data_IF_904710515194
#
_entry.id   IF_904710515194
#
_cell.length_a   1.000
_cell.length_b   1.000
_cell.length_c   1.000
_cell.angle_alpha   90.00
_cell.angle_beta   90.00
_cell.angle_gamma   90.00
#
_symmetry.space_group_name_H-M   'P 1'
#
loop_
_entity.id
_entity.type
_entity.pdbx_description
1 polymer ?
#
# COMPACT_ATOMS: atom_id res chain seq x y z
N UNK A 1 0.87 32.13 0.41
CA UNK A 1 1.54 30.42 1.52
C UNK A 1 2.54 30.15 2.28
N UNK A 2 2.59 29.80 3.26
CA UNK A 2 3.70 30.04 4.04
C UNK A 2 4.13 28.71 4.02
N UNK A 3 5.05 28.54 3.04
CA UNK A 3 5.77 27.02 2.60
C UNK A 3 6.56 26.94 4.17
N UNK A 4 6.93 25.97 4.38
CA UNK A 4 7.56 25.39 5.69
C UNK A 4 9.03 25.62 5.21
N UNK A 5 9.48 26.46 6.25
CA UNK A 5 11.11 26.70 6.25
C UNK A 5 12.08 25.75 5.44
N UNK A 6 11.41 24.23 6.25
CA UNK A 6 12.74 22.94 5.50
C UNK A 6 11.33 22.32 4.69
N UNK A 7 12.36 21.43 3.84
CA UNK A 7 11.18 20.77 3.05
C UNK A 7 12.00 19.99 2.12
N UNK A 8 11.79 18.37 2.48
CA UNK A 8 12.55 16.96 1.39
C UNK A 8 12.81 17.66 -0.49
N UNK A 9 14.44 17.63 -0.27
CA UNK A 9 14.87 18.26 -1.47
C UNK A 9 14.10 17.39 -3.29
N UNK A 10 13.80 18.24 -3.76
CA UNK A 10 12.56 18.04 -4.85
C UNK A 10 13.52 17.26 -5.89
N UNK A 11 13.13 15.85 -6.55
CA UNK A 11 14.24 15.02 -7.05
C UNK A 11 14.14 15.90 -8.82
N UNK A 12 15.23 15.94 -8.97
CA UNK A 12 15.98 16.62 -10.27
C UNK A 12 17.26 15.79 -10.51
N UNK A 13 17.33 14.30 -10.86
CA UNK A 13 18.22 13.33 -11.13
C UNK A 13 18.93 12.87 -10.13
N UNK A 14 19.93 11.97 -10.36
CA UNK A 14 20.67 11.21 -9.13
C UNK A 14 21.41 12.23 -8.64
N UNK A 15 21.71 13.74 -9.02
CA UNK A 15 22.65 14.46 -8.05
C UNK A 15 22.14 15.06 -6.96
N UNK A 16 20.57 14.81 -7.18
CA UNK A 16 19.33 15.21 -5.74
C UNK A 16 19.66 14.06 -5.01
N UNK A 17 20.34 13.47 -5.00
CA UNK A 17 20.65 12.19 -4.10
C UNK A 17 21.42 11.63 -3.50
N UNK A 18 21.80 11.26 -2.35
CA UNK A 18 22.98 11.53 -1.69
C UNK A 18 23.13 9.97 -0.92
N UNK A 19 24.23 9.76 -0.11
CA UNK A 19 24.19 8.14 0.62
C UNK A 19 24.11 8.31 1.92
N UNK A 20 22.94 7.87 1.90
CA UNK A 20 22.08 7.77 3.81
C UNK A 20 23.31 6.80 4.77
N UNK A 21 23.47 8.20 5.77
CA UNK A 21 23.77 8.11 6.59
C UNK A 21 23.56 6.71 7.76
N UNK A 22 22.62 6.17 7.78
CA UNK A 22 22.74 4.77 8.14
C UNK A 22 23.55 3.53 7.69
N UNK A 23 22.85 3.30 6.28
CA UNK A 23 22.60 2.35 5.58
C UNK A 23 24.16 1.97 4.95
N UNK A 24 24.67 3.05 4.53
CA UNK A 24 25.66 3.52 3.29
C UNK A 24 25.64 3.31 2.25
N UNK A 25 24.07 3.40 1.69
CA UNK A 25 23.78 3.23 0.32
C UNK A 25 23.55 4.44 -0.59
N UNK A 26 24.29 4.05 -1.50
CA UNK A 26 24.28 5.77 -2.37
C UNK A 26 23.32 5.88 -2.96
N UNK A 27 23.00 6.87 -3.82
CA UNK A 27 22.05 7.37 -4.32
C UNK A 27 20.29 7.20 -3.85
N UNK A 28 20.85 6.96 -2.07
CA UNK A 28 19.34 6.78 -1.72
C UNK A 28 18.51 7.39 -0.53
N UNK A 29 19.10 8.43 -0.21
CA UNK A 29 19.07 9.68 0.89
C UNK A 29 18.42 11.09 -0.44
N UNK A 30 17.52 11.67 0.59
CA UNK A 30 16.78 12.78 0.20
C UNK A 30 17.28 13.92 1.51
N UNK A 31 17.37 14.94 1.18
CA UNK A 31 18.30 15.45 2.46
C UNK A 31 16.84 16.53 2.62
N UNK A 32 17.04 17.00 3.69
CA UNK A 32 15.85 18.15 4.21
C UNK A 32 16.83 19.71 3.70
N UNK A 33 16.46 20.40 2.94
CA UNK A 33 16.81 21.74 2.88
C UNK A 33 15.58 23.10 2.67
N UNK A 34 16.80 24.30 3.19
CA UNK A 34 15.65 25.80 3.32
C UNK A 34 15.16 25.97 1.74
N UNK A 35 14.78 27.11 1.44
CA UNK A 35 13.92 27.87 0.68
C UNK A 35 15.25 28.07 -0.48
N UNK A 36 16.09 28.07 -0.58
CA UNK A 36 17.42 28.24 -1.23
C UNK A 36 17.80 27.14 -1.86
N UNK A 37 17.16 25.81 -1.42
CA UNK A 37 18.12 24.52 -1.85
C UNK A 37 19.64 24.37 -0.74
N UNK A 38 19.38 25.07 0.07
CA UNK A 38 20.73 24.63 1.06
C UNK A 38 20.54 23.86 2.02
N UNK A 39 20.98 22.64 2.15
CA UNK A 39 20.96 21.39 3.29
C UNK A 39 20.65 21.83 4.14
N UNK A 40 20.02 21.68 5.52
CA UNK A 40 20.22 21.35 6.88
C UNK A 40 21.28 20.66 7.16
N UNK A 41 22.08 19.60 6.92
CA UNK A 41 22.68 18.67 7.56
C UNK A 41 22.65 17.37 6.55
N UNK A 42 23.91 16.69 6.36
CA UNK A 42 24.01 15.76 5.76
C UNK A 42 23.48 14.54 6.37
N UNK A 43 23.17 14.79 7.88
CA UNK A 43 22.52 13.99 8.49
C UNK A 43 20.78 13.80 8.22
N UNK A 44 20.35 15.14 7.92
CA UNK A 44 19.27 15.53 7.91
C UNK A 44 18.56 15.05 6.66
N UNK A 45 17.70 14.29 6.36
CA UNK A 45 16.63 14.02 5.77
C UNK A 45 16.42 12.33 6.03
N UNK A 46 15.82 11.73 4.95
CA UNK A 46 15.17 10.44 4.97
C UNK A 46 15.83 9.53 4.02
N UNK A 47 15.61 8.04 3.91
CA UNK A 47 16.21 7.33 3.02
C UNK A 47 15.13 6.76 2.74
N UNK A 48 15.39 6.56 1.01
CA UNK A 48 14.29 6.43 0.06
C UNK A 48 13.83 4.47 0.56
N UNK A 49 14.95 3.97 0.95
CA UNK A 49 14.98 2.23 1.46
C UNK A 49 14.19 2.17 2.34
N UNK A 50 12.89 1.50 1.84
CA UNK A 50 11.73 0.86 2.77
C UNK A 50 12.24 0.09 3.85
N UNK A 51 13.47 -0.84 3.88
CA UNK A 51 14.59 -1.61 5.11
C UNK A 51 15.04 -0.71 6.19
N UNK A 52 15.39 0.57 5.45
CA UNK A 52 16.60 1.06 6.05
C UNK A 52 15.47 2.00 7.35
N UNK A 53 14.49 2.28 6.40
CA UNK A 53 13.47 3.22 7.37
C UNK A 53 14.39 4.89 8.21
N UNK A 54 15.69 5.04 8.00
CA UNK A 54 15.94 6.42 8.75
C UNK A 54 15.55 7.45 7.79
N UNK A 55 15.21 8.39 9.20
CA UNK A 55 14.33 9.87 8.42
C UNK A 55 14.66 10.59 9.87
N UNK A 56 15.70 11.64 10.04
CA UNK A 56 15.62 12.58 10.69
C UNK A 56 15.32 13.86 10.08
N UNK A 57 14.14 14.20 10.74
CA UNK A 57 13.64 15.50 10.10
C UNK A 57 14.19 16.93 10.96
N UNK A 58 14.03 17.87 10.30
CA UNK A 58 14.82 19.45 11.15
C UNK A 58 13.97 19.26 12.05
N UNK A 59 13.04 19.13 12.68
CA UNK A 59 12.52 19.37 14.07
C UNK A 59 13.54 18.88 15.33
N UNK A 60 14.04 17.37 15.00
CA UNK A 60 14.32 16.27 15.76
C UNK A 60 16.08 16.51 15.37
N UNK A 61 16.42 17.14 14.75
CA UNK A 61 17.83 17.38 14.25
C UNK A 61 18.19 19.02 15.32
N UNK A 62 17.22 19.69 14.86
CA UNK A 62 17.98 21.32 15.75
C UNK A 62 16.92 20.28 17.02
N UNK A 63 16.66 19.99 17.89
CA UNK A 63 16.43 19.33 19.06
C UNK A 63 18.09 19.18 20.12
N UNK A 64 18.64 18.95 18.71
CA UNK A 64 19.95 17.67 19.82
C UNK A 64 21.01 18.81 19.61
N UNK A 65 20.83 19.86 18.05
CA UNK A 65 21.95 21.04 17.63
C UNK A 65 21.14 22.48 17.95
N UNK A 66 20.76 22.67 19.14
CA UNK A 66 20.29 23.47 19.19
C UNK A 66 21.21 25.03 18.68
N UNK A 67 20.85 25.37 18.09
CA UNK A 67 21.09 27.06 17.02
C UNK A 67 21.43 28.44 17.99
N UNK A 68 21.98 29.09 18.37
CA UNK A 68 21.29 30.33 18.67
C UNK A 68 20.93 31.38 17.36
N UNK A 69 20.33 30.83 16.84
CA UNK A 69 19.41 31.67 15.79
C UNK A 69 18.10 31.63 16.20
N UNK A 70 17.97 31.57 17.41
CA UNK A 70 16.59 31.42 18.08
C UNK A 70 16.24 32.91 17.65
N UNK A 71 15.80 33.61 16.18
CA UNK A 71 15.00 35.20 16.33
C UNK A 71 13.36 34.49 16.15
N UNK A 72 12.99 34.58 16.93
CA UNK A 72 11.35 34.82 16.84
C UNK A 72 10.76 32.96 17.20
N UNK A 73 10.64 32.79 18.65
CA UNK A 73 9.30 31.81 18.38
C UNK A 73 7.84 32.44 18.66
N UNK A 74 8.46 33.33 19.12
CA UNK A 74 7.03 34.49 19.35
C UNK A 74 5.91 34.46 18.36
N UNK A 75 6.34 33.95 16.93
CA UNK A 75 5.29 34.30 15.90
C UNK A 75 4.82 32.72 15.73
N UNK A 76 4.18 31.67 16.38
CA UNK A 76 3.69 31.06 16.22
C UNK A 76 2.15 31.20 16.10
N UNK A 77 1.78 31.18 15.04
CA UNK A 77 0.72 31.49 14.31
C UNK A 77 -0.23 29.99 14.33
N UNK A 78 -1.27 29.80 15.15
CA UNK A 78 -1.40 28.51 14.81
C UNK A 78 -1.93 28.15 13.86
N UNK A 79 -1.31 26.62 13.66
CA UNK A 79 -1.42 26.06 12.32
C UNK A 79 -2.45 26.63 11.33
N UNK A 80 -2.74 27.40 10.54
CA UNK A 80 -4.46 27.43 9.62
C UNK A 80 -4.59 25.58 9.30
N UNK A 81 -6.33 25.83 10.05
CA UNK A 81 -6.72 24.30 9.53
C UNK A 81 -6.44 23.78 8.53
N UNK A 82 -5.94 22.53 8.35
CA UNK A 82 -5.75 21.77 7.50
C UNK A 82 -7.10 21.78 6.54
N UNK A 83 -6.60 22.24 4.83
CA UNK A 83 -7.77 22.40 4.18
C UNK A 83 -8.11 21.10 4.38
N UNK A 84 -9.32 20.73 4.43
CA UNK A 84 -9.85 19.18 4.18
C UNK A 84 -10.32 19.29 2.52
N UNK A 85 -9.14 18.63 2.31
CA UNK A 85 -9.29 17.85 0.86
C UNK A 85 -10.40 17.23 0.49
N UNK A 86 -11.58 17.61 -0.29
CA UNK A 86 -12.28 16.57 -0.37
C UNK A 86 -11.87 14.86 -0.61
N UNK A 87 -12.50 13.85 -0.81
CA UNK A 87 -11.77 12.79 -1.46
C UNK A 87 -12.61 12.56 -2.30
N UNK A 88 -11.89 11.94 -3.78
CA UNK A 88 -12.34 11.60 -4.88
C UNK A 88 -12.65 10.31 -4.78
N UNK A 89 -13.53 9.62 -5.63
CA UNK A 89 -13.96 8.56 -5.84
C UNK A 89 -13.67 8.15 -7.22
N UNK A 90 -13.89 6.92 -7.24
CA UNK A 90 -13.85 5.83 -8.86
C UNK A 90 -15.08 5.93 -9.06
N UNK A 91 -15.65 5.77 -10.08
CA UNK A 91 -17.04 5.38 -10.53
C UNK A 91 -17.09 3.90 -10.22
N UNK A 92 -18.41 3.82 -9.74
CA UNK A 92 -18.61 2.04 -8.89
C UNK A 92 -18.72 0.91 -10.57
N UNK A 93 -18.85 1.66 -11.39
CA UNK A 93 -19.66 0.97 -12.72
C UNK A 93 -18.27 0.11 -13.33
N UNK A 94 -16.97 0.63 -12.62
CA UNK A 94 -15.43 -0.25 -12.54
C UNK A 94 -15.75 -1.56 -11.65
N UNK A 95 -16.85 -1.73 -10.89
CA UNK A 95 -16.91 -2.83 -10.25
C UNK A 95 -17.75 -3.68 -10.95
N UNK A 96 -18.20 -3.71 -12.21
CA UNK A 96 -18.94 -4.23 -12.99
C UNK A 96 -18.93 -5.85 -13.56
N UNK A 97 -19.65 -6.24 -13.92
CA UNK A 97 -19.52 -7.78 -14.21
C UNK A 97 -17.89 -7.85 -15.29
N UNK A 98 -17.29 -9.30 -13.94
CA UNK A 98 -15.71 -9.48 -15.14
C UNK A 98 -16.10 -10.33 -16.25
N UNK A 99 -15.88 -10.23 -17.41
CA UNK A 99 -16.51 -10.90 -18.44
C UNK A 99 -15.10 -11.02 -18.77
N UNK A 100 -13.69 -11.23 -18.76
CA UNK A 100 -12.90 -12.26 -18.74
C UNK A 100 -12.42 -12.87 -17.41
N UNK A 101 -13.34 -13.03 -16.43
CA UNK A 101 -12.62 -13.99 -15.52
C UNK A 101 -11.64 -14.93 -15.52
N UNK A 102 -11.77 -15.92 -16.59
CA UNK A 102 -11.69 -17.19 -17.45
C UNK A 102 -10.07 -17.17 -17.51
N UNK A 103 -10.14 -15.34 -18.12
CA UNK A 103 -8.29 -15.37 -18.46
C UNK A 103 -7.62 -14.64 -17.03
N UNK A 104 -7.71 -14.14 -16.13
CA UNK A 104 -7.46 -14.22 -15.25
C UNK A 104 -6.23 -14.69 -14.42
N UNK A 105 -5.00 -14.53 -14.53
CA UNK A 105 -3.95 -15.31 -13.76
C UNK A 105 -4.03 -15.95 -12.37
N UNK A 106 -4.61 -15.13 -11.61
CA UNK A 106 -4.84 -15.39 -10.35
C UNK A 106 -6.31 -16.21 -10.01
N UNK A 107 -7.04 -15.86 -10.96
CA UNK A 107 -8.11 -16.87 -10.75
C UNK A 107 -8.16 -18.64 -11.21
N UNK A 108 -7.31 -18.31 -12.21
CA UNK A 108 -6.74 -19.36 -13.05
C UNK A 108 -6.15 -20.29 -11.77
N UNK A 109 -4.98 -20.17 -11.24
CA UNK A 109 -4.30 -20.76 -9.89
C UNK A 109 -5.48 -20.84 -9.08
N UNK A 110 -6.52 -19.94 -8.33
CA UNK A 110 -7.58 -20.14 -7.26
C UNK A 110 -8.21 -21.47 -7.65
N UNK A 111 -8.79 -21.11 -8.93
CA UNK A 111 -9.89 -22.28 -9.55
C UNK A 111 -8.82 -23.99 -9.26
N UNK A 112 -7.44 -23.75 -9.68
CA UNK A 112 -6.49 -25.07 -9.73
C UNK A 112 -6.50 -25.23 -8.10
N UNK A 113 -6.46 -24.78 -7.34
CA UNK A 113 -5.72 -25.07 -5.78
C UNK A 113 -7.37 -25.58 -5.13
N UNK A 114 -8.34 -24.38 -5.38
CA UNK A 114 -9.31 -24.24 -4.34
C UNK A 114 -10.66 -24.28 -5.03
N UNK A 115 -10.52 -25.15 -6.50
CA UNK A 115 -11.60 -25.67 -7.12
C UNK A 115 -12.44 -24.04 -7.55
N UNK A 116 -13.44 -24.35 -8.55
CA UNK A 116 -14.08 -22.88 -9.22
C UNK A 116 -14.96 -22.52 -8.17
N UNK A 117 -16.00 -23.21 -8.10
CA UNK A 117 -16.75 -22.70 -6.96
C UNK A 117 -16.40 -21.59 -5.78
N UNK A 118 -15.08 -21.99 -5.15
CA UNK A 118 -14.81 -20.94 -4.53
C UNK A 118 -13.85 -20.02 -4.72
N UNK A 119 -13.24 -19.80 -5.95
CA UNK A 119 -12.36 -19.37 -6.83
C UNK A 119 -13.61 -18.29 -6.98
N UNK A 120 -14.70 -18.82 -7.29
CA UNK A 120 -15.92 -17.56 -7.92
C UNK A 120 -16.52 -16.38 -6.96
N UNK A 121 -16.69 -17.63 -5.67
CA UNK A 121 -17.00 -17.23 -4.14
C UNK A 121 -16.22 -15.71 -3.96
N UNK A 122 -14.87 -16.05 -3.83
CA UNK A 122 -14.37 -15.16 -2.99
C UNK A 122 -13.89 -13.98 -4.26
N UNK A 123 -13.72 -14.39 -5.33
CA UNK A 123 -13.62 -12.90 -6.10
C UNK A 123 -14.97 -11.93 -6.76
N UNK A 124 -16.44 -12.49 -6.16
CA UNK A 124 -17.74 -12.08 -6.15
C UNK A 124 -17.46 -11.15 -4.81
N UNK A 125 -17.30 -12.08 -3.82
CA UNK A 125 -17.04 -11.04 -2.69
C UNK A 125 -16.61 -9.98 -2.04
N UNK A 126 -15.06 -9.96 -2.73
CA UNK A 126 -14.25 -9.14 -2.84
C UNK A 126 -14.54 -7.89 -4.12
N UNK A 127 -15.27 -8.19 -5.09
CA UNK A 127 -15.35 -7.32 -6.05
C UNK A 127 -13.96 -7.46 -6.93
N UNK A 128 -13.18 -8.98 -6.76
CA UNK A 128 -12.07 -8.65 -7.51
C UNK A 128 -12.31 -9.15 -9.11
N UNK A 129 -11.70 -8.59 -10.28
CA UNK A 129 -11.50 -8.00 -11.97
C UNK A 129 -10.64 -8.45 -12.24
N UNK A 130 -10.62 -8.17 -13.42
CA UNK A 130 -9.64 -8.88 -14.69
C UNK A 130 -9.02 -7.47 -15.19
N UNK A 131 -7.77 -7.71 -15.50
CA UNK A 131 -7.35 -5.69 -16.21
C UNK A 131 -6.34 -6.62 -17.62
N UNK A 132 -6.57 -5.87 -18.21
CA UNK A 132 -5.67 -5.97 -19.72
C UNK A 132 -4.05 -5.08 -19.82
N UNK A 133 -4.16 -4.69 -18.27
CA UNK A 133 -3.13 -3.79 -18.12
C UNK A 133 -1.78 -4.52 -18.74
N UNK A 134 -1.06 -5.43 -18.46
CA UNK A 134 -0.41 -6.34 -18.44
C UNK A 134 -0.97 -7.63 -19.12
N UNK A 135 -0.65 -8.13 -20.36
CA UNK A 135 -0.68 -8.84 -20.88
C UNK A 135 1.06 -9.63 -20.70
N UNK A 136 0.23 -11.63 -20.75
CA UNK A 136 1.18 -12.28 -20.55
C UNK A 136 0.60 -13.28 -21.45
N UNK A 137 1.52 -14.27 -21.94
CA UNK A 137 1.43 -15.18 -23.23
C UNK A 137 0.13 -16.20 -22.45
N UNK A 138 -0.19 -16.00 -21.23
CA UNK A 138 -0.59 -16.91 -20.23
C UNK A 138 -2.28 -16.83 -19.56
N UNK A 139 -2.46 -15.05 -20.13
CA UNK A 139 -3.85 -14.53 -19.74
C UNK A 139 -3.39 -13.36 -18.72
N UNK A 140 -4.57 -12.35 -18.48
CA UNK A 140 -4.68 -11.19 -17.76
C UNK A 140 -4.71 -11.15 -16.45
N UNK A 141 -4.13 -10.06 -16.09
CA UNK A 141 -3.78 -8.81 -14.98
C UNK A 141 -5.07 -9.08 -13.96
N UNK A 142 -4.85 -9.30 -12.74
CA UNK A 142 -5.93 -8.98 -11.40
C UNK A 142 -6.16 -7.92 -11.18
N UNK A 143 -7.69 -7.26 -10.66
CA UNK A 143 -7.57 -5.75 -10.15
C UNK A 143 -8.34 -5.89 -8.65
N UNK A 144 -7.43 -5.85 -7.41
CA UNK A 144 -8.29 -5.13 -6.38
C UNK A 144 -8.81 -4.11 -5.95
N UNK A 145 -9.66 -4.04 -6.09
CA UNK A 145 -10.36 -2.85 -5.83
C UNK A 145 -10.53 -2.17 -3.74
N UNK A 146 -9.77 -1.17 -3.61
CA UNK A 146 -10.32 -0.96 -2.65
C UNK A 146 -11.74 0.38 -1.89
N UNK A 147 -12.60 -0.65 -1.23
CA UNK A 147 -13.98 -0.44 -1.24
C UNK A 147 -13.65 -0.18 -0.12
N UNK A 148 -14.60 0.91 0.23
CA UNK A 148 -14.54 1.63 1.86
C UNK A 148 -16.14 1.25 2.66
N UNK A 149 -16.35 1.29 3.83
CA UNK A 149 -17.11 0.69 4.35
C UNK A 149 -18.72 0.93 4.10
N UNK A 150 -18.47 2.17 3.34
CA UNK A 150 -19.53 2.82 2.65
C UNK A 150 -20.29 2.25 1.07
N UNK A 151 -18.89 1.70 0.86
CA UNK A 151 -19.62 1.14 -0.30
C UNK A 151 -18.57 2.01 -1.87
N UNK A 152 -18.18 2.95 -1.31
CA UNK A 152 -17.34 3.75 -1.92
C UNK A 152 -16.04 3.24 -2.48
N UNK A 153 -15.36 3.44 -3.72
CA UNK A 153 -14.38 3.01 -4.67
C UNK A 153 -13.59 4.14 -4.44
N UNK A 154 -12.14 3.73 -3.74
CA UNK A 154 -10.98 4.80 -3.38
C UNK A 154 -9.79 4.12 -4.30
N UNK A 155 -9.96 3.34 -4.99
CA UNK A 155 -8.65 2.74 -5.77
C UNK A 155 -9.07 1.03 -6.10
N UNK A 156 -8.22 1.32 -7.14
CA UNK A 156 -7.92 0.05 -8.24
C UNK A 156 -6.46 -0.38 -8.20
N UNK A 157 -6.15 -1.21 -7.43
CA UNK A 157 -4.53 -1.99 -7.58
C UNK A 157 -4.81 -2.71 -8.83
N UNK A 158 -4.23 -3.37 -9.30
CA UNK A 158 -3.63 -4.12 -10.68
C UNK A 158 -2.51 -4.58 -10.67
N UNK A 159 -2.38 -6.11 -10.65
CA UNK A 159 -1.04 -6.91 -10.09
C UNK A 159 -1.15 -7.91 -11.18
N UNK A 160 0.28 -8.29 -11.91
CA UNK A 160 0.29 -9.75 -12.59
C UNK A 160 0.54 -10.98 -11.99
N UNK A 161 0.20 -11.97 -11.90
CA UNK A 161 0.11 -13.49 -11.20
C UNK A 161 1.12 -14.85 -12.34
N UNK A 162 1.30 -15.40 -11.77
CA UNK A 162 1.75 -16.82 -12.90
C UNK A 162 0.48 -17.65 -12.45
N UNK A 163 -0.21 -18.08 -13.50
CA UNK A 163 -1.15 -18.53 -13.09
C UNK A 163 -0.79 -20.34 -12.90
N UNK A 164 0.65 -20.43 -12.46
CA UNK A 164 0.77 -21.80 -12.20
C UNK A 164 1.26 -21.87 -10.59
N UNK A 165 1.79 -21.10 -10.01
CA UNK A 165 2.60 -20.67 -8.94
C UNK A 165 1.91 -20.44 -7.97
N UNK A 166 0.80 -19.05 -8.27
CA UNK A 166 0.37 -17.70 -8.24
C UNK A 166 0.98 -16.69 -6.71
N UNK A 167 2.34 -16.51 -7.68
CA UNK A 167 3.62 -15.76 -7.16
C UNK A 167 3.46 -14.15 -8.37
N UNK A 168 3.92 -13.93 -7.87
CA UNK A 168 3.97 -12.35 -8.56
C UNK A 168 4.62 -12.09 -9.55
N UNK A 169 4.22 -11.62 -10.51
CA UNK A 169 5.44 -11.66 -11.84
C UNK A 169 5.86 -9.98 -12.10
N UNK A 170 6.82 -10.63 -12.13
CA UNK A 170 8.00 -9.49 -12.07
C UNK A 170 8.05 -8.66 -13.76
N UNK A 171 9.14 -8.21 -14.13
CA UNK A 171 9.07 -7.42 -15.13
C UNK A 171 9.61 -8.59 -16.15
N UNK A 172 10.95 -9.05 -16.24
CA UNK A 172 11.28 -10.48 -16.98
C UNK A 172 10.34 -11.53 -17.22
N UNK A 173 9.14 -11.46 -16.97
CA UNK A 173 8.21 -12.35 -16.80
C UNK A 173 7.22 -11.80 -17.73
N UNK A 174 7.28 -10.45 -18.28
CA UNK A 174 6.27 -9.94 -19.39
C UNK A 174 7.02 -8.76 -20.30
N UNK A 175 6.35 -9.26 -21.35
CA UNK A 175 7.28 -8.80 -22.66
C UNK A 175 6.49 -7.22 -22.63
N UNK A 176 4.92 -7.11 -22.69
CA UNK A 176 4.40 -6.07 -22.72
C UNK A 176 3.40 -5.41 -21.55
N UNK A 177 3.14 -4.10 -21.78
CA UNK A 177 2.43 -3.45 -21.13
C UNK A 177 0.95 -2.88 -21.68
N UNK A 178 -0.36 -2.69 -21.77
CA UNK A 178 -1.29 -2.11 -22.11
C UNK A 178 -1.08 -0.57 -22.53
N UNK A 179 -0.84 0.00 -23.43
CA UNK A 179 -0.96 1.86 -23.23
C UNK A 179 -2.50 2.39 -23.88
N UNK A 180 -3.24 3.04 -22.97
CA UNK A 180 -4.12 3.45 -23.46
C UNK A 180 -4.32 4.69 -24.64
N UNK A 181 -2.66 5.37 -24.62
CA UNK A 181 -3.10 6.32 -25.68
C UNK A 181 -2.26 5.34 -26.87
N UNK A 182 -1.77 4.70 -26.54
CA UNK A 182 -1.30 3.92 -27.95
C UNK A 182 -2.36 2.75 -28.71
N UNK A 183 -3.66 2.30 -27.83
CA UNK A 183 -4.46 1.28 -28.02
C UNK A 183 -3.77 0.12 -28.18
N UNK A 184 -2.58 -0.42 -27.77
CA UNK A 184 -1.94 -1.30 -28.10
C UNK A 184 -1.13 -1.73 -26.91
N UNK A 185 -0.44 -3.44 -26.82
CA UNK A 185 0.55 -3.82 -25.64
C UNK A 185 2.28 -2.58 -26.48
N UNK A 186 2.44 -2.33 -25.55
CA UNK A 186 4.24 -1.53 -25.34
C UNK A 186 4.70 -2.97 -24.54
N UNK A 187 6.07 -2.37 -25.14
CA UNK A 187 7.32 -2.73 -24.21
C UNK A 187 7.62 -2.14 -22.81
N UNK A 188 7.16 -2.95 -21.62
CA UNK A 188 7.51 -2.86 -20.44
C UNK A 188 8.66 -2.21 -19.77
N UNK A 189 8.78 -1.14 -19.90
CA UNK A 189 10.72 -0.85 -19.60
C UNK A 189 10.80 -0.25 -17.98
N UNK A 190 9.81 -0.84 -17.36
CA UNK A 190 10.62 -0.09 -15.63
C UNK A 190 10.91 -1.34 -14.94
N UNK A 191 11.82 -0.95 -13.92
CA UNK A 191 12.65 -2.12 -13.67
C UNK A 191 12.05 -2.51 -12.17
N UNK A 192 10.46 -2.30 -11.42
CA UNK A 192 9.50 -2.80 -10.32
C UNK A 192 9.06 -3.68 -11.04
N UNK A 193 7.90 -4.63 -9.89
CA UNK A 193 7.23 -5.26 -10.59
C UNK A 193 5.88 -5.24 -10.56
N UNK A 194 5.06 -5.99 -11.60
CA UNK A 194 3.83 -5.61 -12.25
C UNK A 194 2.90 -5.13 -11.19
N UNK A 195 3.02 -4.38 -11.01
CA UNK A 195 1.92 -3.21 -9.56
C UNK A 195 1.48 -1.99 -10.41
N UNK A 196 0.10 -1.76 -10.71
CA UNK A 196 -0.12 -0.15 -10.88
C UNK A 196 -1.22 -0.24 -10.40
N UNK A 197 -1.48 1.29 -10.05
CA UNK A 197 -2.49 1.58 -9.03
C UNK A 197 -3.37 2.96 -9.87
N UNK A 198 -4.28 2.08 -10.34
CA UNK A 198 -4.65 2.80 -11.81
C UNK A 198 -5.75 3.76 -11.03
N UNK A 199 -5.90 4.51 -9.91
CA UNK A 199 -7.30 5.00 -10.03
C UNK A 199 -7.33 7.02 -10.07
N UNK A 200 -5.82 7.65 -10.44
CA UNK A 200 -5.64 8.60 -10.34
C UNK A 200 -5.53 8.56 -12.31
N UNK A 201 -5.18 7.60 -13.11
CA UNK A 201 -5.18 7.53 -14.03
C UNK A 201 -6.36 7.14 -14.68
N UNK A 202 -7.46 6.26 -14.09
CA UNK A 202 -8.86 6.06 -14.55
C UNK A 202 -9.64 7.38 -14.17
N UNK A 203 -9.53 8.27 -13.38
CA UNK A 203 -9.77 9.86 -13.21
C UNK A 203 -9.32 10.70 -14.13
N UNK A 204 -8.26 10.65 -15.02
CA UNK A 204 -7.82 11.79 -15.65
C UNK A 204 -7.29 12.89 -14.90
N UNK A 205 -7.31 12.69 -13.53
CA UNK A 205 -6.80 13.46 -12.95
C UNK A 205 -5.61 13.20 -11.73
N UNK A 206 -4.61 13.66 -11.92
CA UNK A 206 -3.05 13.18 -11.12
C UNK A 206 -3.30 14.09 -9.73
N UNK A 207 -3.81 14.90 -9.14
CA UNK A 207 -3.98 15.97 -8.11
C UNK A 207 -5.19 15.53 -7.33
N UNK A 208 -6.09 14.27 -8.02
CA UNK A 208 -7.14 13.82 -7.45
C UNK A 208 -6.65 12.71 -6.29
N UNK A 209 -7.66 13.28 -4.85
CA UNK A 209 -7.05 12.80 -3.47
C UNK A 209 -8.01 11.51 -3.09
N UNK A 210 -7.28 10.07 -3.54
CA UNK A 210 -7.42 9.30 -3.33
C UNK A 210 -7.23 8.71 -2.12
N UNK A 211 -7.62 8.80 -0.61
CA UNK A 211 -7.56 8.36 0.18
C UNK A 211 -7.66 6.57 0.00
N UNK A 212 -6.69 6.07 0.33
CA UNK A 212 -6.41 4.47 0.24
C UNK A 212 -7.42 4.42 1.15
N UNK A 213 -7.71 2.87 1.68
CA UNK A 213 -8.62 1.87 2.64
C UNK A 213 -7.88 0.50 1.98
N UNK A 214 -8.39 -0.44 3.14
CA UNK A 214 -8.23 -1.73 3.07
C UNK A 214 -8.67 -2.63 2.07
N UNK A 215 -8.13 -3.35 1.37
CA UNK A 215 -8.41 -4.67 0.45
C UNK A 215 -9.59 -5.07 1.28
N UNK A 216 -11.27 -5.60 0.94
CA UNK A 216 -12.04 -5.83 1.91
C UNK A 216 -12.27 -5.18 2.80
N UNK A 217 -12.34 -3.89 2.88
CA UNK A 217 -12.70 -3.21 3.68
C UNK A 217 -14.09 -2.76 3.80
N UNK A 218 -15.32 -2.83 3.04
CA UNK A 218 -16.52 -3.13 2.69
C UNK A 218 -17.27 -4.51 3.05
N UNK A 219 -16.49 -5.12 4.05
CA UNK A 219 -17.01 -6.62 4.48
C UNK A 219 -16.81 -6.46 5.34
N UNK A 220 -16.07 -5.46 6.53
CA UNK A 220 -15.90 -5.09 7.82
C UNK A 220 -17.41 -5.05 8.64
N UNK A 221 -18.24 -4.19 7.46
CA UNK A 221 -19.24 -3.74 9.19
C UNK A 221 -20.24 -4.59 9.89
N UNK A 222 -20.27 -5.50 9.35
CA UNK A 222 -20.73 -6.61 10.70
C UNK A 222 -20.21 -7.93 11.24
N UNK A 223 -19.12 -7.39 10.74
CA UNK A 223 -18.27 -8.73 11.19
C UNK A 223 -17.65 -8.26 12.78
N UNK A 224 -17.46 -9.29 13.58
CA UNK A 224 -16.92 -9.36 14.94
C UNK A 224 -15.09 -9.86 15.00
N UNK A 225 -15.14 -10.18 14.30
CA UNK A 225 -14.04 -10.90 13.80
C UNK A 225 -13.27 -10.36 12.32
N UNK A 226 -11.84 -9.66 12.52
CA UNK A 226 -11.04 -9.17 11.37
C UNK A 226 -9.46 -9.31 11.69
N UNK A 227 -9.21 -10.55 10.15
CA UNK A 227 -7.85 -10.80 10.07
C UNK A 227 -7.50 -9.74 9.18
N UNK A 228 -6.38 -9.49 9.50
CA UNK A 228 -5.07 -8.21 8.82
C UNK A 228 -4.14 -8.31 8.13
N UNK A 229 -3.61 -9.13 6.74
CA UNK A 229 -3.02 -9.44 6.25
C UNK A 229 -1.95 -8.00 5.57
N UNK A 230 -1.26 -8.70 5.07
CA UNK A 230 -0.05 -7.77 4.13
C UNK A 230 -0.70 -7.68 2.33
N UNK A 231 -0.57 -8.91 2.12
CA UNK A 231 -1.24 -8.96 0.45
C UNK A 231 -2.23 -9.05 0.18
N UNK A 232 -3.24 -9.05 -0.84
CA UNK A 232 -4.64 -8.84 -1.46
C UNK A 232 -5.09 -10.34 -1.02
N UNK A 233 -4.02 -11.15 -2.20
CA UNK A 233 -3.82 -12.38 -2.30
C UNK A 233 -3.92 -13.42 -0.97
N UNK A 234 -3.48 -12.94 -0.13
CA UNK A 234 -3.42 -13.85 0.89
C UNK A 234 -4.99 -13.55 1.54
N UNK A 235 -5.30 -12.35 1.82
CA UNK A 235 -6.60 -11.98 2.19
C UNK A 235 -7.49 -12.83 1.57
N UNK A 236 -7.49 -13.45 0.10
CA UNK A 236 -8.27 -14.38 -0.66
C UNK A 236 -8.44 -15.90 -0.14
N UNK A 237 -7.14 -15.87 0.03
CA UNK A 237 -7.07 -17.30 0.77
C UNK A 237 -7.53 -17.93 1.66
N UNK A 238 -7.28 -16.77 2.64
CA UNK A 238 -7.25 -16.99 4.33
C UNK A 238 -8.99 -16.64 4.63
N UNK A 239 -10.03 -16.04 3.52
CA UNK A 239 -11.37 -16.40 3.38
C UNK A 239 -11.44 -17.31 2.77
N UNK A 240 -10.95 -18.24 1.76
CA UNK A 240 -11.48 -19.84 1.75
C UNK A 240 -11.34 -20.49 3.10
N UNK A 241 -9.87 -20.31 3.44
CA UNK A 241 -9.51 -21.62 4.49
C UNK A 241 -10.33 -21.13 5.85
N UNK A 242 -10.36 -19.82 6.35
CA UNK A 242 -11.22 -19.64 7.45
C UNK A 242 -11.98 -18.97 7.40
N UNK A 243 -13.30 -18.95 6.92
CA UNK A 243 -14.71 -18.61 6.69
C UNK A 243 -15.14 -17.68 7.77
N UNK A 244 -14.64 -18.22 8.99
CA UNK A 244 -15.34 -17.77 9.75
C UNK A 244 -14.90 -15.74 10.41
N UNK A 245 -13.45 -15.53 9.57
CA UNK A 245 -12.77 -14.32 9.88
C UNK A 245 -12.77 -13.46 8.68
N UNK A 246 -13.23 -12.34 8.75
CA UNK A 246 -13.54 -10.96 7.59
C UNK A 246 -12.16 -11.10 7.40
N UNK A 247 -11.52 -11.12 6.58
CA UNK A 247 -9.73 -11.06 5.82
C UNK A 247 -9.91 -9.82 5.20
N UNK A 248 -8.86 -8.80 5.31
CA UNK A 248 -8.97 -7.78 4.97
C UNK A 248 -7.01 -7.53 4.52
N UNK A 249 -6.77 -6.79 3.75
CA UNK A 249 -5.26 -6.14 3.27
C UNK A 249 -4.80 -4.90 3.58
N UNK A 250 -4.15 -5.01 3.78
CA UNK A 250 -3.06 -3.70 4.05
C UNK A 250 -2.66 -3.14 2.43
N UNK A 251 -2.16 -4.11 1.69
CA UNK A 251 -1.83 -3.92 0.51
C UNK A 251 -0.42 -3.72 0.09
N UNK A 252 0.29 -3.83 1.12
CA UNK A 252 1.37 -4.22 1.04
C UNK A 252 2.50 -3.60 2.23
N UNK A 253 3.79 -3.25 2.78
CA UNK A 253 4.38 -2.88 4.13
C UNK A 253 4.11 -1.62 4.28
N UNK A 254 3.61 -0.92 3.47
CA UNK A 254 3.46 0.78 3.69
C UNK A 254 1.85 1.37 3.31
N UNK A 255 1.38 -0.17 2.64
CA UNK A 255 -0.09 0.13 2.40
C UNK A 255 -0.69 0.95 2.57
N UNK A 256 -2.24 0.92 2.93
CA UNK A 256 -3.04 1.99 3.00
C UNK A 256 -2.88 2.63 4.06
N UNK A 257 -2.27 3.22 4.36
CA UNK A 257 -1.56 4.04 5.59
C UNK A 257 -2.72 3.44 7.14
N UNK A 258 -2.59 2.11 7.14
CA UNK A 258 -3.75 1.38 8.40
C UNK A 258 -3.95 1.98 9.46
N UNK A 259 -2.74 2.45 10.11
CA UNK A 259 -2.31 3.43 11.22
C UNK A 259 -2.76 4.88 11.25
N UNK A 260 -3.62 5.35 10.35
CA UNK A 260 -4.17 6.32 10.10
C UNK A 260 -5.85 6.16 10.81
N UNK A 261 -6.17 7.15 11.49
CA UNK A 261 -7.80 7.54 12.09
C UNK A 261 -8.72 7.32 10.81
N UNK A 262 -8.49 8.17 9.69
CA UNK A 262 -9.16 8.03 8.19
C UNK A 262 -9.29 6.10 7.97
N UNK A 263 -8.46 5.68 7.86
CA UNK A 263 -8.30 4.36 7.71
C UNK A 263 -8.89 2.93 8.86
N UNK A 264 -8.67 3.08 9.98
CA UNK A 264 -8.15 2.36 10.93
C UNK A 264 -9.80 2.23 11.79
N UNK A 265 -10.45 3.75 11.37
CA UNK A 265 -11.71 3.61 12.10
C UNK A 265 -12.59 2.91 11.69
N UNK A 266 -12.92 1.83 10.60
CA UNK A 266 -13.94 0.97 10.39
C UNK A 266 -13.57 -0.29 11.22
N UNK A 267 -12.78 -0.62 11.83
CA UNK A 267 -12.24 -1.67 12.52
C UNK A 267 -12.81 -1.19 14.36
N UNK A 268 -13.06 0.17 14.96
CA UNK A 268 -13.47 -0.02 16.09
C UNK A 268 -14.67 -1.01 16.70
N UNK A 269 -14.43 -1.19 17.71
CA UNK A 269 -15.25 -2.10 18.19
C UNK A 269 -15.55 -3.71 18.28
N UNK A 270 -14.49 -4.01 16.88
CA UNK A 270 -14.20 -5.11 16.39
C UNK A 270 -13.17 -5.61 17.11
N UNK A 271 -12.84 -7.20 17.17
CA UNK A 271 -11.65 -8.13 17.32
C UNK A 271 -10.86 -8.45 16.22
N UNK A 272 -9.44 -7.87 16.52
CA UNK A 272 -8.62 -7.35 15.29
C UNK A 272 -7.42 -8.15 14.97
N UNK A 273 -7.15 -9.34 14.53
CA UNK A 273 -5.93 -9.95 14.32
C UNK A 273 -5.06 -9.67 13.63
N UNK A 274 -3.72 -9.39 13.57
CA UNK A 274 -2.85 -8.62 12.87
C UNK A 274 -1.95 -10.26 11.84
N UNK A 275 -1.57 -10.32 11.11
CA UNK A 275 -0.88 -11.33 10.59
C UNK A 275 0.38 -11.23 9.79
N UNK A 276 1.52 -10.60 10.67
CA UNK A 276 2.45 -10.34 9.92
C UNK A 276 3.05 -11.52 9.42
N UNK A 277 3.57 -10.49 7.73
CA UNK A 277 4.64 -11.85 6.95
C UNK A 277 6.18 -11.69 7.74
N UNK A 278 6.35 -13.35 7.54
CA UNK A 278 7.74 -13.73 8.23
C UNK A 278 8.63 -12.66 8.32
N UNK A 279 9.30 -12.32 9.26
CA UNK A 279 10.17 -11.22 9.54
C UNK A 279 9.49 -9.79 9.48
N UNK A 280 8.08 -9.60 9.65
CA UNK A 280 7.93 -8.21 9.80
C UNK A 280 7.24 -8.19 11.22
N UNK A 281 7.19 -9.10 12.12
CA UNK A 281 6.59 -8.87 13.25
C UNK A 281 7.08 -7.81 14.09
N UNK A 282 8.38 -7.05 14.24
CA UNK A 282 8.72 -5.59 15.06
C UNK A 282 7.65 -4.51 14.41
N UNK A 283 7.93 -4.64 13.36
CA UNK A 283 7.20 -3.21 12.46
C UNK A 283 5.73 -3.58 12.66
N UNK A 284 5.05 -4.58 12.69
CA UNK A 284 4.02 -4.62 12.76
C UNK A 284 3.32 -4.45 14.40
N UNK A 285 4.03 -4.99 15.42
CA UNK A 285 3.98 -4.80 16.67
C UNK A 285 3.93 -3.06 17.16
N UNK A 286 4.55 -2.55 15.90
CA UNK A 286 4.97 -1.15 16.79
C UNK A 286 3.56 -0.30 15.78
N UNK A 287 3.00 -0.78 14.79
CA UNK A 287 2.23 -0.35 14.29
C UNK A 287 0.03 -0.64 15.44
N UNK A 288 0.61 -2.09 15.44
CA UNK A 288 -0.44 -2.51 16.71
C UNK A 288 -0.45 -1.65 17.79
N UNK A 289 0.25 -1.08 18.18
CA UNK A 289 0.68 -0.58 19.26
C UNK A 289 -0.01 1.00 19.53
N UNK A 290 0.14 1.51 17.97
CA UNK A 290 -0.82 2.55 17.64
C UNK A 290 -1.99 2.39 17.39
N UNK A 291 -2.45 1.52 17.01
CA UNK A 291 -4.05 1.08 16.85
C UNK A 291 -4.70 0.98 18.31
N UNK A 292 -3.96 -0.14 19.28
CA UNK A 292 -4.55 -0.09 20.58
C UNK A 292 -4.34 1.12 21.50
N UNK A 293 -3.47 1.83 21.72
CA UNK A 293 -3.70 4.03 21.83
C UNK A 293 -4.41 4.20 21.57
N UNK A 294 -5.18 4.39 19.87
CA UNK A 294 -6.78 4.78 20.16
C UNK A 294 -8.44 3.66 20.27
N UNK A 295 -7.73 2.77 20.72
CA UNK A 295 -8.75 1.92 21.10
C UNK A 295 -9.40 0.37 20.42
N UNK A 296 -8.62 0.30 19.35
CA UNK A 296 -8.72 -0.72 18.58
C UNK A 296 -8.02 -1.91 19.45
N UNK A 297 -9.39 -2.94 19.10
CA UNK A 297 -8.64 -4.16 20.00
C UNK A 297 -7.71 -5.16 19.17
N UNK A 298 -6.70 -4.81 19.10
CA UNK A 298 -5.83 -4.85 18.16
C UNK A 298 -5.04 -6.47 18.94
N UNK A 299 -4.74 -7.58 18.34
CA UNK A 299 -3.92 -9.01 18.69
C UNK A 299 -2.94 -9.06 17.85
N UNK A 300 -1.71 -9.94 17.83
CA UNK A 300 -0.22 -10.29 17.02
C UNK A 300 -0.70 -11.67 16.92
N UNK A 301 -0.76 -12.18 15.68
CA UNK A 301 -0.46 -13.50 15.66
C UNK A 301 1.19 -14.00 15.41
N UNK A 302 1.58 -15.11 15.74
CA UNK A 302 2.70 -15.21 15.82
C UNK A 302 2.95 -16.69 14.74
N UNK A 303 1.98 -17.14 13.88
CA UNK A 303 1.83 -17.99 12.78
C UNK A 303 2.69 -17.87 11.81
N UNK A 304 3.40 -16.62 12.09
CA UNK A 304 4.91 -16.65 10.53
C UNK A 304 5.97 -16.48 11.61
N UNK A 305 6.19 -16.65 12.63
CA UNK A 305 7.55 -16.02 13.18
C UNK A 305 8.53 -16.35 13.18
N UNK A 306 8.73 -17.73 13.20
CA UNK A 306 9.86 -18.31 12.75
C UNK A 306 9.73 -19.24 11.87
N UNK A 307 9.10 -18.63 10.33
CA UNK A 307 8.98 -19.42 9.08
C UNK A 307 10.12 -18.38 8.06
N UNK A 308 11.05 -19.30 7.03
CA UNK A 308 11.39 -18.69 6.29
C UNK A 308 11.08 -17.03 6.25
N UNK A 309 11.53 -16.28 5.56
CA UNK A 309 11.35 -14.92 5.14
C UNK A 309 10.82 -14.67 3.73
N UNK A 310 9.15 -14.00 3.89
CA UNK A 310 8.21 -13.70 2.86
C UNK A 310 7.25 -14.91 2.65
N UNK A 311 7.83 -15.55 3.93
CA UNK A 311 6.64 -16.47 4.03
C UNK A 311 5.13 -15.92 4.50
N UNK A 312 3.96 -15.93 4.64
CA UNK A 312 2.78 -15.18 5.04
C UNK A 312 1.82 -16.47 5.37
N UNK A 313 0.53 -15.88 6.06
CA UNK A 313 -0.48 -17.22 7.03
C UNK A 313 -0.59 -17.42 5.68
N UNK A 314 -0.70 -17.37 4.78
CA UNK A 314 -1.52 -18.27 3.56
C UNK A 314 -0.71 -19.64 2.62
N UNK A 315 0.72 -19.61 3.40
CA UNK A 315 1.27 -20.58 2.43
C UNK A 315 1.13 -21.54 3.21
N UNK A 316 1.50 -21.01 5.21
CA UNK A 316 1.29 -21.68 5.85
C UNK A 316 -0.26 -22.97 6.35
N UNK A 317 -1.58 -22.17 5.98
CA UNK A 317 -2.95 -23.04 5.79
C UNK A 317 -3.04 -23.71 4.71
#
# INVERSE_FOLDING_TARGET
MNEAKYHLQKYAGMSTRHTCPQCGHKKEFTLYVDERNVPIDESCGRCNRERCGYHLTPAEYFKEHPTNDRADISTWKQPKPLKVVPINYLPSTLLGVDTHRSENNLFRFMTKEFGEAEANHVFDTYCVGTSRHWKNNDGLATTFPQIDEKGNLRQLKVMAYNPVSGKRMKKQDSAELWSDKAQKYIPDTRPMDKIWFAGKTLLGNYEANLQQTFFGCHLIKDASRVGIVESEKSALICSILMPDIIWIATGGCNGCKWTESTVFKPLSGKRVVLYPDAGMLPKWEEKAAILRSKGINATMSRTCEDLPNNWDVADVL
#
